data_IF_991103712263
#
_entry.id   IF_991103712263
#
_cell.length_a   1.000
_cell.length_b   1.000
_cell.length_c   1.000
_cell.angle_alpha   90.00
_cell.angle_beta   90.00
_cell.angle_gamma   90.00
#
_symmetry.space_group_name_H-M   'P 1'
#
loop_
_entity.id
_entity.type
_entity.pdbx_description
1 polymer ?
#
# COMPACT_ATOMS: atom_id res chain seq x y z
N UNK A 1 6.99 4.56 -5.62
CA UNK A 1 6.01 4.26 -6.56
C UNK A 1 4.34 4.35 -6.19
N UNK A 2 3.53 5.20 -6.54
CA UNK A 2 2.15 4.35 -6.51
C UNK A 2 1.50 4.10 -8.32
N UNK A 3 1.02 2.70 -8.19
CA UNK A 3 0.58 2.69 -9.44
C UNK A 3 -0.65 2.00 -9.35
N UNK A 4 -1.69 1.80 -10.42
CA UNK A 4 -3.10 1.57 -10.21
C UNK A 4 -4.02 1.92 -9.63
N UNK A 5 -4.00 3.34 -9.69
CA UNK A 5 -4.97 4.14 -9.46
C UNK A 5 -6.40 4.10 -10.24
N UNK A 6 -6.25 3.92 -11.51
CA UNK A 6 -6.52 3.83 -12.68
C UNK A 6 -7.86 2.44 -12.55
N UNK A 7 -7.97 1.55 -11.91
CA UNK A 7 -8.36 0.35 -11.67
C UNK A 7 -9.36 0.45 -10.67
N UNK A 8 -9.08 1.73 -9.67
CA UNK A 8 -9.78 2.24 -8.69
C UNK A 8 -11.12 2.61 -9.23
N UNK A 9 -10.80 3.39 -10.41
CA UNK A 9 -12.57 3.69 -10.85
C UNK A 9 -13.04 2.72 -11.41
N UNK A 10 -12.93 1.40 -11.69
CA UNK A 10 -13.64 0.35 -11.56
C UNK A 10 -14.30 -0.08 -10.63
N UNK A 11 -14.36 0.39 -9.45
CA UNK A 11 -15.51 0.26 -8.39
C UNK A 11 -16.16 0.52 -8.16
N UNK A 12 -17.08 0.21 -7.91
CA UNK A 12 -18.32 1.27 -7.29
C UNK A 12 -18.34 2.36 -6.05
N UNK A 13 -17.52 2.10 -5.37
CA UNK A 13 -17.14 3.39 -4.30
C UNK A 13 -16.72 4.54 -5.30
N UNK A 14 -16.41 4.30 -6.45
CA UNK A 14 -15.96 5.48 -7.04
C UNK A 14 -16.66 5.58 -8.73
N UNK A 15 -17.57 5.54 -8.57
CA UNK A 15 -18.75 5.81 -9.32
C UNK A 15 -19.09 6.99 -9.40
N UNK A 16 -19.12 7.70 -8.05
CA UNK A 16 -19.26 9.16 -8.12
C UNK A 16 -18.45 10.33 -8.12
N UNK A 17 -18.42 11.33 -9.10
CA UNK A 17 -17.44 11.78 -9.74
C UNK A 17 -16.53 12.68 -8.57
N UNK A 18 -17.07 13.27 -7.54
CA UNK A 18 -16.70 13.88 -6.68
C UNK A 18 -15.62 13.30 -5.58
N UNK A 19 -16.13 11.57 -5.16
CA UNK A 19 -14.75 10.51 -4.52
C UNK A 19 -13.79 10.32 -5.73
N UNK A 20 -14.51 10.16 -7.32
CA UNK A 20 -12.94 10.02 -8.24
C UNK A 20 -12.41 11.52 -7.87
N UNK A 21 -12.83 12.57 -7.72
CA UNK A 21 -11.73 13.64 -7.93
C UNK A 21 -10.93 14.24 -6.58
N UNK A 22 -11.51 13.31 -5.46
CA UNK A 22 -11.27 13.71 -3.75
C UNK A 22 -10.01 12.48 -3.91
N UNK A 23 -9.64 11.32 -4.35
CA UNK A 23 -8.73 10.26 -4.79
C UNK A 23 -8.41 11.11 -5.46
N UNK A 24 -8.17 11.60 -6.70
CA UNK A 24 -7.23 11.92 -7.30
C UNK A 24 -5.66 13.09 -6.68
N UNK A 25 -7.05 14.10 -6.16
CA UNK A 25 -6.67 15.44 -5.67
C UNK A 25 -5.63 15.01 -4.00
N UNK A 26 -6.23 13.77 -3.50
CA UNK A 26 -5.12 13.39 -2.70
C UNK A 26 -3.79 13.04 -2.97
N UNK A 27 -3.76 12.05 -4.29
CA UNK A 27 -3.23 11.61 -4.82
C UNK A 27 -1.61 12.32 -5.96
N UNK A 28 -2.10 13.40 -6.28
CA UNK A 28 -1.83 14.95 -6.81
C UNK A 28 -1.02 15.66 -5.37
N UNK A 29 -1.31 15.49 -4.38
CA UNK A 29 -0.96 16.12 -3.35
C UNK A 29 0.84 15.61 -2.42
N UNK A 30 1.57 16.09 -2.71
CA UNK A 30 2.35 15.73 -2.66
C UNK A 30 3.41 15.32 -0.53
N UNK A 31 2.10 15.75 0.00
CA UNK A 31 2.79 16.25 1.24
C UNK A 31 1.29 15.08 1.75
N UNK A 32 0.50 14.97 1.03
CA UNK A 32 -0.55 13.86 1.50
C UNK A 32 0.00 12.27 1.00
N UNK A 33 0.96 12.41 -0.23
CA UNK A 33 0.97 10.92 -0.96
C UNK A 33 2.29 11.12 0.25
N UNK A 34 3.28 11.96 1.03
CA UNK A 34 4.00 11.71 1.77
C UNK A 34 3.74 10.77 3.23
N UNK A 35 2.35 11.38 3.65
CA UNK A 35 1.93 10.90 5.03
C UNK A 35 1.44 9.51 4.67
N UNK A 36 0.73 8.82 3.25
CA UNK A 36 0.27 7.81 3.53
C UNK A 36 1.88 7.07 3.01
N UNK A 37 2.54 7.13 2.39
CA UNK A 37 4.05 6.34 3.00
C UNK A 37 4.48 6.31 3.79
N UNK A 38 4.60 7.41 4.81
CA UNK A 38 4.98 7.49 6.46
C UNK A 38 4.05 6.15 6.92
N UNK A 39 2.94 6.30 6.90
CA UNK A 39 1.64 5.69 7.23
C UNK A 39 2.15 3.86 7.03
N UNK A 40 2.35 3.77 5.77
CA UNK A 40 2.76 2.20 5.16
C UNK A 40 3.97 2.10 5.57
N UNK A 41 5.15 2.54 6.19
CA UNK A 41 6.43 2.64 6.79
C UNK A 41 6.60 2.34 8.59
N UNK A 42 5.32 2.82 9.16
CA UNK A 42 5.40 2.94 10.29
C UNK A 42 6.50 1.41 10.96
N UNK A 43 6.91 1.58 11.99
CA UNK A 43 7.59 0.35 12.31
C UNK A 43 7.03 -0.46 13.06
N UNK A 44 5.43 -0.99 12.78
CA UNK A 44 5.41 -2.39 13.10
C UNK A 44 5.37 -3.37 12.51
N UNK A 45 5.63 -4.46 13.34
CA UNK A 45 6.04 -5.87 12.81
C UNK A 45 5.19 -6.63 12.05
N UNK A 46 5.05 -6.48 10.68
CA UNK A 46 4.00 -7.46 10.56
C UNK A 46 3.04 -7.00 9.44
N UNK A 47 1.86 -7.69 9.07
CA UNK A 47 1.10 -6.61 8.02
C UNK A 47 -0.13 -5.86 8.84
N UNK A 48 -0.41 -4.37 8.00
CA UNK A 48 -1.32 -3.57 8.95
C UNK A 48 -2.43 -2.96 8.02
N UNK A 49 -3.19 -3.27 8.26
CA UNK A 49 -4.66 -2.66 7.49
C UNK A 49 -5.15 -1.31 8.52
N UNK A 50 -5.25 -0.11 6.93
CA UNK A 50 -5.96 0.73 7.05
C UNK A 50 -7.57 1.08 6.76
N UNK A 51 -8.35 1.12 7.08
CA UNK A 51 -9.81 0.80 6.69
C UNK A 51 -10.56 2.41 6.61
N UNK A 52 -10.99 2.89 5.64
CA UNK A 52 -11.92 3.78 5.51
C UNK A 52 -11.35 5.24 6.33
N UNK A 53 -12.44 5.62 7.23
CA UNK A 53 -11.91 6.64 8.29
C UNK A 53 -10.67 6.76 8.87
N UNK A 54 -10.48 5.79 8.84
CA UNK A 54 -8.26 5.98 9.08
C UNK A 54 -7.43 6.47 8.05
N UNK A 55 -8.24 6.88 7.03
CA UNK A 55 -7.34 7.31 6.10
C UNK A 55 -8.58 8.77 5.35
N UNK A 56 -8.80 9.27 5.92
CA UNK A 56 -10.30 10.39 5.60
C UNK A 56 -9.21 11.71 6.34
N UNK A 57 -8.13 11.87 6.96
CA UNK A 57 -7.32 12.72 6.88
C UNK A 57 -6.51 13.29 5.82
N UNK A 58 -6.20 12.10 4.96
CA UNK A 58 -5.49 11.99 3.64
C UNK A 58 -6.65 12.41 2.55
N UNK A 59 -7.56 12.61 2.42
CA UNK A 59 -9.46 12.71 1.88
C UNK A 59 -9.39 11.35 1.07
N UNK A 60 -9.17 10.13 1.60
CA UNK A 60 -9.46 8.55 1.15
C UNK A 60 -10.46 7.58 1.76
N UNK A 61 -11.26 8.12 2.33
CA UNK A 61 -12.08 7.34 3.41
C UNK A 61 -13.22 6.45 2.38
N UNK A 62 -12.85 6.14 1.46
CA UNK A 62 -13.65 5.68 0.03
C UNK A 62 -12.27 4.70 0.34
N UNK A 63 -11.13 4.38 0.44
CA UNK A 63 -10.35 3.60 0.52
C UNK A 63 -9.89 2.65 1.93
N UNK A 64 -9.08 1.73 1.73
CA UNK A 64 -8.29 1.22 2.23
C UNK A 64 -6.90 0.62 2.14
N UNK A 65 -5.67 0.77 2.80
CA UNK A 65 -4.58 0.12 2.70
C UNK A 65 -3.93 -1.01 3.60
N UNK A 66 -3.21 -1.92 2.84
CA UNK A 66 -3.04 -3.20 3.33
C UNK A 66 -1.19 -2.99 3.07
N UNK A 67 -0.56 -2.86 4.37
CA UNK A 67 0.70 -2.77 3.97
C UNK A 67 1.60 -4.25 4.95
N UNK A 68 2.73 -4.93 4.16
CA UNK A 68 3.73 -5.48 4.50
C UNK A 68 4.64 -4.95 4.55
N UNK A 69 5.94 -4.95 5.82
CA UNK A 69 7.03 -4.88 5.90
C UNK A 69 8.26 -5.40 4.82
N UNK A 70 8.92 -5.35 4.33
CA UNK A 70 10.16 -6.11 3.38
C UNK A 70 11.55 -5.76 4.41
N UNK A 71 12.01 -7.01 3.94
CA UNK A 71 13.53 -7.00 4.67
C UNK A 71 14.53 -7.27 3.75
N UNK A 72 15.93 -6.91 4.11
CA UNK A 72 16.95 -7.10 3.63
C UNK A 72 18.37 -7.39 4.63
N UNK A 73 19.03 -8.95 4.30
CA UNK A 73 19.80 -9.11 5.59
C UNK A 73 19.26 -8.78 7.11
N UNK A 74 18.11 -9.46 6.88
CA UNK A 74 17.68 -8.70 8.55
C UNK A 74 17.00 -7.57 9.16
N UNK A 75 17.05 -6.61 7.78
CA UNK A 75 17.06 -5.07 8.22
C UNK A 75 15.95 -4.49 7.49
N UNK A 76 14.70 -4.14 8.06
CA UNK A 76 13.58 -3.36 7.68
C UNK A 76 14.21 -2.42 6.67
N UNK A 77 13.72 -2.75 5.34
CA UNK A 77 14.10 -1.82 3.90
C UNK A 77 13.05 -0.59 3.38
N UNK A 78 11.73 -1.36 3.97
CA UNK A 78 10.50 -0.40 3.38
C UNK A 78 9.21 -1.57 3.77
N UNK A 79 8.36 -0.99 3.02
CA UNK A 79 7.14 -1.52 2.93
C UNK A 79 6.72 -1.57 1.78
N UNK A 80 5.64 -2.84 1.44
CA UNK A 80 5.07 -2.94 0.31
C UNK A 80 3.30 -2.31 0.71
N UNK A 81 2.87 -2.32 -0.19
CA UNK A 81 0.94 -2.41 0.20
C UNK A 81 0.09 -2.10 -0.91
N UNK A 82 -0.82 -2.44 -0.83
CA UNK A 82 -2.49 -2.07 -1.80
C UNK A 82 -2.84 -1.13 -1.24
N UNK A 83 -3.41 -0.40 -2.32
CA UNK A 83 -4.11 0.84 -1.76
C UNK A 83 -5.88 0.62 -2.73
N UNK A 84 -7.02 0.03 -2.04
CA UNK A 84 -8.33 -0.34 -2.40
C UNK A 84 -9.15 0.16 -2.60
N UNK A 85 -10.46 -0.29 -3.17
CA UNK A 85 -11.74 0.19 -2.41
C UNK A 85 -12.17 -0.25 -0.31
N UNK A 86 -12.92 0.20 0.63
CA UNK A 86 -13.07 -0.40 1.13
C UNK A 86 -13.80 -1.49 1.73
N UNK A 87 -14.56 -1.79 0.27
CA UNK A 87 -15.11 -3.68 0.59
C UNK A 87 -14.01 -4.40 -0.52
N UNK A 88 -12.87 -4.39 -0.17
CA UNK A 88 -11.77 -5.35 -0.89
C UNK A 88 -11.98 -7.07 0.35
N UNK A 89 -11.22 -8.27 -0.97
CA UNK A 89 -11.46 -9.26 -0.11
C UNK A 89 -10.06 -9.31 1.00
N UNK A 90 -10.33 -8.82 1.99
CA UNK A 90 -9.37 -8.64 2.82
C UNK A 90 -8.35 -9.68 2.94
N UNK A 91 -8.29 -11.06 3.66
CA UNK A 91 -7.68 -12.15 3.41
C UNK A 91 -7.21 -12.36 2.45
N UNK A 92 -7.41 -12.57 1.34
CA UNK A 92 -7.12 -12.52 -0.31
C UNK A 92 -6.02 -11.38 -0.47
N UNK A 93 -6.14 -9.74 -0.18
CA UNK A 93 -5.32 -9.31 -0.65
C UNK A 93 -3.50 -8.98 0.70
N UNK A 94 -4.43 -9.08 1.81
CA UNK A 94 -3.48 -9.75 3.11
C UNK A 94 -2.42 -10.57 2.42
N UNK A 95 -2.88 -12.09 2.43
CA UNK A 95 -2.00 -13.03 1.44
C UNK A 95 -1.22 -12.25 0.59
N UNK A 96 -1.75 -12.25 -0.47
CA UNK A 96 -0.98 -11.71 -2.08
C UNK A 96 -0.07 -10.35 -1.17
N UNK A 97 -0.18 -9.52 -0.16
CA UNK A 97 0.78 -8.54 0.06
C UNK A 97 2.03 -9.22 0.51
N UNK A 98 1.66 -10.15 1.88
CA UNK A 98 2.98 -10.86 2.26
C UNK A 98 3.69 -11.87 1.47
N UNK A 99 2.86 -12.25 0.23
CA UNK A 99 3.25 -13.26 -0.71
C UNK A 99 4.64 -12.36 -1.54
N UNK A 100 4.02 -11.31 -1.87
CA UNK A 100 4.63 -10.02 -2.34
C UNK A 100 6.11 -9.67 -1.71
N UNK A 101 5.81 -9.23 -0.30
CA UNK A 101 6.61 -9.10 0.81
C UNK A 101 8.07 -9.45 0.33
N UNK A 102 7.32 -10.81 0.69
CA UNK A 102 8.89 -12.40 1.12
C UNK A 102 10.00 -12.21 -0.46
N UNK A 103 8.45 -12.10 -1.22
CA UNK A 103 9.36 -12.65 -2.58
C UNK A 103 10.66 -11.17 -2.84
N UNK A 104 10.24 -10.12 -2.80
CA UNK A 104 10.78 -8.97 -2.69
C UNK A 104 12.00 -8.89 -1.61
N UNK A 105 11.72 -9.19 -0.31
CA UNK A 105 13.35 -9.45 0.33
C UNK A 105 13.73 -10.51 0.08
N UNK A 106 13.05 -11.50 -0.36
CA UNK A 106 14.11 -12.88 -0.97
C UNK A 106 14.63 -12.24 -2.49
N UNK A 107 14.65 -11.68 -3.02
CA UNK A 107 15.26 -11.24 -4.59
C UNK A 107 16.25 -10.11 -4.14
N UNK A 108 16.17 -8.92 -2.99
CA UNK A 108 16.71 -7.93 -2.53
C UNK A 108 17.90 -8.25 -1.96
N UNK A 109 17.18 -9.81 -1.20
CA UNK A 109 18.88 -9.96 -0.58
C UNK A 109 19.89 -11.00 -0.91
N UNK A 110 19.60 -10.70 -1.98
CA UNK A 110 20.33 -12.24 -3.02
C UNK A 110 21.34 -11.22 -4.16
N UNK A 111 22.30 -11.11 -4.11
CA UNK A 111 23.67 -10.88 -4.40
C UNK A 111 24.49 -11.24 -3.33
N UNK A 112 25.40 -12.22 -3.11
CA UNK A 112 26.46 -12.73 -2.08
C UNK A 112 26.76 -14.05 -2.64
N UNK A 113 26.39 -14.51 -3.40
CA UNK A 113 27.40 -15.80 -4.01
C UNK A 113 27.84 -15.86 -5.44
N UNK A 114 28.80 -15.65 -5.67
CA UNK A 114 29.60 -15.48 -6.88
C UNK A 114 31.05 -15.15 -7.05
N UNK A 115 31.62 -15.76 -5.96
CA UNK A 115 33.24 -15.48 -5.67
C UNK A 115 33.61 -17.08 -5.19
N UNK A 116 34.14 -17.71 -6.31
CA UNK A 116 35.10 -18.61 -6.60
C UNK A 116 35.75 -18.94 -7.69
#
# INVERSE_FOLDING_TARGET
LIQGTLNLLKQPEFHDIDTARELFSALETDDVVKELLLMASEKRRGTVVYIGDELSPQGMSACSMVTTPYYVNGEKMGSIGVLGPTRMPYPKVIALVEQIGAEVSRKMGGKAEGGK
#
